data_IF_520667148944
#
_entry.id   IF_520667148944
#
_cell.length_a   1.000
_cell.length_b   1.000
_cell.length_c   1.000
_cell.angle_alpha   90.00
_cell.angle_beta   90.00
_cell.angle_gamma   90.00
#
_symmetry.space_group_name_H-M   'P 1'
#
loop_
_entity.id
_entity.type
_entity.pdbx_description
1 polymer ?
#
# COMPACT_ATOMS: atom_id res chain seq x y z
N UNK A 1 28.60 10.21 -9.26
CA UNK A 1 27.10 9.69 -8.66
C UNK A 1 27.01 8.96 -7.42
N UNK A 2 27.18 10.48 -6.36
CA UNK A 2 27.23 9.75 -5.09
C UNK A 2 25.96 9.69 -4.21
N UNK A 3 25.84 8.53 -4.40
CA UNK A 3 24.44 7.74 -3.61
C UNK A 3 24.70 8.46 -2.06
N UNK A 4 24.00 8.97 -1.24
CA UNK A 4 23.70 8.86 -0.30
C UNK A 4 23.32 7.56 0.21
N UNK A 5 23.84 7.32 1.53
CA UNK A 5 23.22 5.88 1.65
C UNK A 5 21.77 5.81 2.55
N UNK A 6 20.99 5.03 1.65
CA UNK A 6 19.86 4.45 1.77
C UNK A 6 19.82 4.42 3.41
N UNK A 7 18.08 5.39 3.95
CA UNK A 7 17.89 5.15 5.15
C UNK A 7 17.34 3.43 5.42
N UNK A 8 18.31 3.14 6.09
CA UNK A 8 17.67 1.57 6.59
C UNK A 8 16.18 1.92 7.59
N UNK A 9 15.54 0.65 7.53
CA UNK A 9 14.43 0.44 8.23
C UNK A 9 14.77 0.20 10.08
N UNK A 10 14.25 1.16 10.85
CA UNK A 10 14.33 1.27 12.13
C UNK A 10 13.75 -0.35 12.65
N UNK A 11 12.97 -1.37 11.94
CA UNK A 11 11.38 -1.76 13.06
C UNK A 11 11.87 -2.92 12.19
N UNK A 12 12.38 -4.19 12.90
CA UNK A 12 11.80 -5.78 12.39
C UNK A 12 10.10 -5.84 11.97
N UNK A 13 9.66 -6.89 10.88
CA UNK A 13 8.79 -7.56 10.92
C UNK A 13 7.37 -7.45 12.38
N UNK A 14 8.57 -7.88 13.53
CA UNK A 14 7.96 -8.01 14.75
C UNK A 14 7.58 -6.84 15.55
N UNK A 15 8.24 -5.87 15.28
CA UNK A 15 8.44 -4.26 15.77
C UNK A 15 7.38 -3.35 15.05
N UNK A 16 7.34 -3.94 13.53
CA UNK A 16 6.33 -3.03 12.90
C UNK A 16 4.75 -3.49 13.58
N UNK A 17 4.70 -4.61 13.43
CA UNK A 17 3.32 -5.21 14.48
C UNK A 17 2.99 -4.90 15.53
N UNK A 18 3.96 -4.77 16.36
CA UNK A 18 3.56 -4.45 17.56
C UNK A 18 3.04 -2.70 18.03
N UNK A 19 3.87 -2.01 16.77
CA UNK A 19 3.55 -0.54 17.03
C UNK A 19 1.99 -0.51 16.11
N UNK A 20 1.85 -0.89 15.40
CA UNK A 20 0.43 -0.70 14.57
C UNK A 20 -0.50 -1.30 15.00
N UNK A 21 -0.23 -2.23 15.99
CA UNK A 21 -1.28 -3.06 16.89
C UNK A 21 -1.72 -2.06 17.89
N UNK A 22 -0.56 -1.25 18.48
CA UNK A 22 -0.71 0.05 19.55
C UNK A 22 -1.56 1.14 18.65
N UNK A 23 -0.96 1.52 18.16
CA UNK A 23 -1.71 2.19 17.76
C UNK A 23 -2.61 2.77 16.14
N UNK A 24 -3.32 1.50 16.07
CA UNK A 24 -4.29 1.20 15.66
C UNK A 24 -5.69 2.20 15.59
N UNK A 25 -5.81 2.46 16.73
CA UNK A 25 -7.24 2.77 17.36
C UNK A 25 -6.89 4.75 16.67
N UNK A 26 -5.69 5.21 17.10
CA UNK A 26 -5.42 6.69 16.85
C UNK A 26 -5.19 6.74 15.31
N UNK A 27 -4.71 6.02 14.66
CA UNK A 27 -4.30 5.84 13.51
C UNK A 27 -5.36 6.22 12.44
N UNK A 28 -6.46 5.51 12.57
CA UNK A 28 -7.95 5.68 11.83
C UNK A 28 -8.23 7.27 11.52
N UNK A 29 -7.79 8.17 12.64
CA UNK A 29 -8.10 9.64 12.28
C UNK A 29 -7.56 10.18 11.22
N UNK A 30 -6.59 9.72 11.99
CA UNK A 30 -5.10 10.26 10.81
C UNK A 30 -5.24 9.97 9.51
N UNK A 31 -5.09 8.07 8.95
CA UNK A 31 -4.79 8.01 7.64
C UNK A 31 -6.25 8.72 7.05
N UNK A 32 -7.80 8.36 7.65
CA UNK A 32 -8.61 8.57 6.73
C UNK A 32 -8.89 9.88 6.22
N UNK A 33 -8.18 11.26 6.59
CA UNK A 33 -8.58 12.69 6.33
C UNK A 33 -7.20 12.86 5.31
N UNK A 34 -6.08 12.23 5.85
CA UNK A 34 -4.71 12.89 4.95
C UNK A 34 -4.47 12.40 3.43
N UNK A 35 -4.27 10.94 3.89
CA UNK A 35 -3.95 10.27 2.48
C UNK A 35 -5.16 9.97 1.26
N UNK A 36 -6.62 10.43 2.18
CA UNK A 36 -7.35 10.11 1.10
C UNK A 36 -7.58 10.72 -0.85
N UNK A 37 -6.61 12.04 -0.93
CA UNK A 37 -6.85 12.28 -1.85
C UNK A 37 -6.06 11.27 -2.54
N UNK A 38 -4.86 11.13 -2.34
CA UNK A 38 -3.93 9.74 -2.88
C UNK A 38 -5.06 8.60 -3.03
N UNK A 39 -4.95 8.18 -2.23
CA UNK A 39 -5.83 6.84 -1.77
C UNK A 39 -7.18 7.48 -2.70
N UNK A 40 -7.92 7.84 -3.45
CA UNK A 40 -8.81 8.19 -4.55
C UNK A 40 -8.19 8.21 -5.85
N UNK A 41 -6.68 9.06 -5.82
CA UNK A 41 -6.12 8.94 -7.35
C UNK A 41 -6.04 7.35 -7.48
N UNK A 42 -5.04 6.64 -6.66
CA UNK A 42 -4.96 5.29 -6.56
C UNK A 42 -5.97 4.20 -6.76
N UNK A 43 -7.06 4.31 -6.34
CA UNK A 43 -8.17 3.74 -6.40
C UNK A 43 -8.95 3.91 -8.20
N UNK A 44 -8.93 5.16 -8.30
CA UNK A 44 -9.27 5.88 -9.70
C UNK A 44 -8.59 4.62 -11.03
N UNK A 45 -7.05 4.93 -10.28
CA UNK A 45 -6.36 4.05 -11.51
C UNK A 45 -6.30 2.41 -11.54
N UNK A 46 -6.54 1.85 -10.02
CA UNK A 46 -6.91 0.34 -10.28
C UNK A 46 -8.18 0.38 -10.92
N UNK A 47 -8.97 1.61 -10.75
CA UNK A 47 -10.43 0.88 -12.30
C UNK A 47 -11.08 -0.56 -11.65
N UNK A 48 -11.37 -0.17 -10.67
CA UNK A 48 -12.41 -1.35 -9.91
C UNK A 48 -13.62 -1.60 -10.31
N UNK A 49 -13.67 -3.19 -11.42
CA UNK A 49 -15.06 -3.30 -11.84
C UNK A 49 -16.19 -4.17 -11.24
N UNK A 50 -17.27 -4.31 -11.58
CA UNK A 50 -17.96 -5.11 -11.14
C UNK A 50 -17.75 -6.58 -10.93
N UNK A 51 -18.23 -7.35 -10.53
CA UNK A 51 -17.72 -9.21 -10.59
C UNK A 51 -16.01 -9.51 -10.01
N UNK A 52 -14.82 -8.00 -10.22
CA UNK A 52 -13.69 -8.18 -9.91
C UNK A 52 -13.12 -9.32 -8.35
N UNK A 53 -12.31 -10.09 -8.41
CA UNK A 53 -11.78 -10.46 -7.64
C UNK A 53 -10.59 -9.22 -7.10
N UNK A 54 -10.48 -8.37 -6.28
CA UNK A 54 -9.20 -7.61 -5.67
C UNK A 54 -8.81 -7.63 -4.45
N UNK A 55 -7.39 -7.15 -4.63
CA UNK A 55 -6.77 -7.60 -2.91
C UNK A 55 -5.88 -6.52 -2.89
N UNK A 56 -6.20 -5.73 -1.37
CA UNK A 56 -5.64 -4.84 -1.17
C UNK A 56 -4.36 -5.36 0.22
N UNK A 57 -3.29 -4.88 -0.32
CA UNK A 57 -1.89 -5.27 0.52
C UNK A 57 -1.68 -4.57 1.52
N UNK A 58 -1.41 -4.73 2.46
CA UNK A 58 -1.62 -3.29 3.40
C UNK A 58 -3.00 -2.33 3.88
N UNK A 59 -3.82 -3.12 4.24
CA UNK A 59 -5.09 -2.31 3.96
C UNK A 59 -5.45 -1.36 5.66
N UNK A 60 -4.29 -1.76 6.31
CA UNK A 60 -4.43 -0.93 7.37
C UNK A 60 -6.26 -0.57 8.25
N UNK A 61 -6.63 0.28 8.57
CA UNK A 61 -7.95 0.34 9.13
C UNK A 61 -8.88 0.17 7.91
N UNK A 62 -8.49 -0.23 6.66
CA UNK A 62 -9.77 -0.53 5.20
C UNK A 62 -10.48 0.33 4.79
N UNK A 63 -9.93 1.81 4.79
CA UNK A 63 -10.89 2.88 3.87
C UNK A 63 -10.93 2.35 2.62
N UNK A 64 -9.89 1.43 1.84
CA UNK A 64 -9.57 1.77 0.61
C UNK A 64 -10.36 0.12 0.23
N UNK A 65 -10.20 -0.68 0.96
CA UNK A 65 -10.92 -2.03 0.69
C UNK A 65 -12.59 -1.47 1.14
N UNK A 66 -12.95 -1.17 1.65
CA UNK A 66 -14.39 -0.44 1.58
C UNK A 66 -15.24 0.14 0.46
N UNK A 67 -14.03 0.86 -0.17
CA UNK A 67 -14.31 1.45 -1.83
C UNK A 67 -14.06 0.44 -2.76
N UNK A 68 -12.96 -0.77 -2.78
CA UNK A 68 -12.56 -1.31 -3.20
C UNK A 68 -14.32 -2.20 -3.12
N UNK A 69 -14.51 -3.05 -2.31
CA UNK A 69 -15.60 -3.95 -2.31
C UNK A 69 -17.04 -3.29 -2.73
N UNK A 70 -17.02 -1.85 -2.71
CA UNK A 70 -18.40 -1.32 -3.23
C UNK A 70 -18.12 -1.27 -4.86
N UNK A 71 -17.02 -1.22 -5.46
CA UNK A 71 -16.77 -0.67 -6.78
C UNK A 71 -16.76 -2.29 -7.41
N UNK A 72 -16.17 -3.69 -6.46
CA UNK A 72 -16.43 -4.78 -7.44
C UNK A 72 -17.81 -5.23 -7.24
N UNK A 73 -18.64 -4.45 -6.44
CA UNK A 73 -20.43 -5.35 -6.34
C UNK A 73 -20.75 -6.31 -5.38
N UNK A 74 -21.81 -6.80 -6.00
CA UNK A 74 -22.11 -8.42 -5.46
C UNK A 74 -21.92 -9.49 -5.91
N UNK A 75 -21.65 -9.48 -6.81
CA UNK A 75 -20.59 -11.06 -7.31
C UNK A 75 -19.31 -10.17 -7.29
N UNK A 76 -18.41 -9.64 -6.90
CA UNK A 76 -16.80 -9.12 -6.58
C UNK A 76 -16.77 -10.06 -5.54
N UNK A 77 -15.15 -9.81 -4.77
CA UNK A 77 -14.26 -9.99 -4.10
C UNK A 77 -13.13 -8.55 -3.48
N UNK A 78 -13.12 -7.99 -2.28
CA UNK A 78 -12.24 -7.62 -1.87
C UNK A 78 -11.16 -8.19 -0.99
N UNK A 79 -10.23 -8.44 -1.01
CA UNK A 79 -9.32 -9.19 0.34
C UNK A 79 -8.64 -7.85 0.55
N UNK A 80 -8.48 -7.80 2.42
CA UNK A 80 -7.75 -7.17 2.42
C UNK A 80 -6.69 -7.68 3.52
N UNK A 81 -5.09 -7.38 3.47
CA UNK A 81 -4.08 -8.42 4.10
C UNK A 81 -3.57 -7.23 4.66
N UNK A 82 -2.72 -7.41 6.72
CA UNK A 82 -2.49 -6.40 7.21
C UNK A 82 -1.55 -7.19 7.91
N UNK A 83 -0.40 -7.16 8.27
CA UNK A 83 0.43 -7.57 9.23
C UNK A 83 -0.03 -7.57 10.44
N UNK A 84 -0.91 -6.01 10.80
CA UNK A 84 -0.95 -6.13 12.29
C UNK A 84 -2.65 -6.80 12.67
N UNK A 85 -2.86 -7.58 12.97
CA UNK A 85 -4.09 -7.92 14.12
C UNK A 85 -5.16 -6.74 14.48
N UNK A 86 -4.86 -5.63 15.01
CA UNK A 86 -5.33 -4.61 15.82
C UNK A 86 -5.98 -3.79 14.49
N UNK A 87 -5.19 -3.63 13.54
CA UNK A 87 -5.61 -3.49 11.69
C UNK A 87 -6.61 -3.93 11.37
N UNK A 88 -6.59 -5.14 10.91
CA UNK A 88 -7.44 -6.28 10.80
C UNK A 88 -9.17 -6.26 12.00
N UNK A 89 -8.04 -5.85 12.85
CA UNK A 89 -9.67 -5.86 13.62
C UNK A 89 -10.89 -4.33 13.46
N UNK A 90 -9.72 -3.29 13.61
CA UNK A 90 -10.60 -2.26 13.00
C UNK A 90 -11.23 -2.09 11.44
N UNK A 91 -10.34 -2.10 10.35
CA UNK A 91 -10.91 -2.74 9.07
C UNK A 91 -12.16 -3.82 9.11
N UNK A 92 -12.26 -4.93 9.51
CA UNK A 92 -13.11 -5.86 9.93
C UNK A 92 -14.68 -4.99 10.55
N UNK A 93 -14.67 -4.31 11.64
CA UNK A 93 -15.39 -3.33 12.25
C UNK A 93 -16.08 -2.54 10.71
N UNK A 94 -15.03 -1.40 10.23
CA UNK A 94 -15.47 -1.16 9.04
C UNK A 94 -16.09 -1.32 7.95
N UNK A 95 -16.12 -2.69 7.55
CA UNK A 95 -16.62 -3.72 6.69
C UNK A 95 -17.72 -3.95 7.22
N UNK A 96 -18.17 -4.57 8.33
CA UNK A 96 -19.67 -5.19 9.02
C UNK A 96 -19.96 -2.72 8.87
N UNK A 97 -19.78 -2.62 9.94
CA UNK A 97 -20.89 -0.97 9.82
C UNK A 97 -20.82 -0.58 8.41
N UNK A 98 -20.43 -0.56 7.30
CA UNK A 98 -20.31 -0.28 5.76
C UNK A 98 -21.45 -1.29 4.99
N UNK A 99 -21.94 -2.85 5.84
CA UNK A 99 -22.48 -3.71 5.46
C UNK A 99 -22.23 -4.20 4.21
N UNK A 100 -20.73 -4.40 4.33
CA UNK A 100 -20.04 -5.14 2.96
C UNK A 100 -19.44 -6.61 3.56
N UNK A 101 -19.47 -7.38 4.82
CA UNK A 101 -19.08 -8.25 5.11
C UNK A 101 -19.40 -9.44 4.76
N UNK A 102 -20.11 -9.46 3.29
CA UNK A 102 -20.42 -10.52 2.57
C UNK A 102 -19.52 -10.53 1.35
N UNK A 103 -18.68 -9.25 0.94
CA UNK A 103 -17.52 -9.14 -0.01
C UNK A 103 -15.91 -8.92 0.23
N UNK A 104 -16.59 -8.36 1.46
CA UNK A 104 -15.00 -7.82 1.97
C UNK A 104 -14.62 -9.33 3.35
N UNK A 105 -13.68 -9.51 3.11
CA UNK A 105 -12.47 -9.93 3.86
C UNK A 105 -11.19 -10.14 4.50
N UNK A 106 -10.77 -10.31 5.62
CA UNK A 106 -9.68 -9.65 6.22
C UNK A 106 -8.79 -10.89 6.35
N UNK A 107 -7.46 -10.64 6.02
CA UNK A 107 -6.79 -12.05 6.38
C UNK A 107 -5.06 -11.34 6.69
N UNK A 108 -4.94 -11.81 8.30
CA UNK A 108 -3.97 -11.49 9.04
C UNK A 108 -2.55 -11.97 8.01
N UNK A 109 -1.38 -10.91 7.73
CA UNK A 109 -0.64 -11.85 6.72
C UNK A 109 1.04 -11.14 6.32
N UNK A 110 1.97 -11.29 6.24
CA UNK A 110 2.86 -10.60 5.75
C UNK A 110 2.88 -10.30 3.83
N UNK A 111 3.07 -9.31 3.77
CA UNK A 111 3.37 -8.62 2.19
C UNK A 111 4.16 -9.41 1.39
N UNK A 112 5.29 -9.71 1.95
CA UNK A 112 6.58 -10.38 1.33
C UNK A 112 6.04 -12.06 1.43
N UNK A 113 4.98 -12.45 2.28
CA UNK A 113 4.84 -13.69 1.63
C UNK A 113 3.22 -14.08 1.91
N UNK A 114 2.58 -13.88 1.18
CA UNK A 114 0.89 -13.67 1.19
C UNK A 114 0.51 -15.20 1.30
N UNK A 115 -0.46 -15.02 2.41
CA UNK A 115 -1.39 -16.37 2.68
C UNK A 115 -2.39 -17.39 1.60
N UNK A 116 -2.52 -16.67 0.41
CA UNK A 116 -3.09 -16.56 -0.75
C UNK A 116 -3.06 -17.00 -1.97
N UNK A 117 -3.30 -17.75 -2.82
CA UNK A 117 -3.04 -18.43 -4.08
C UNK A 117 -2.96 -17.98 -5.00
N UNK A 118 -2.04 -18.92 -5.85
CA UNK A 118 -1.43 -17.75 -7.07
C UNK A 118 -2.55 -17.21 -7.77
N UNK A 119 -2.73 -16.45 -9.13
CA UNK A 119 -3.48 -15.90 -9.74
C UNK A 119 -5.04 -16.07 -9.57
N UNK A 120 -5.33 -15.58 -7.92
CA UNK A 120 -6.63 -15.56 -7.40
C UNK A 120 -7.26 -14.66 -7.58
N UNK A 121 -6.37 -13.25 -8.23
CA UNK A 121 -6.94 -11.90 -8.29
C UNK A 121 -6.56 -11.20 -9.50
N UNK A 122 -8.26 -10.38 -9.87
CA UNK A 122 -8.07 -9.64 -10.73
C UNK A 122 -6.87 -8.52 -11.37
N UNK A 123 -6.46 -8.32 -9.90
CA UNK A 123 -5.54 -6.67 -9.33
C UNK A 123 -5.45 -6.43 -7.93
N UNK A 124 -4.10 -6.13 -7.82
CA UNK A 124 -3.66 -5.35 -6.17
C UNK A 124 -3.58 -3.76 -6.53
N UNK A 125 -3.51 -4.00 -4.89
CA UNK A 125 -3.61 -2.22 -4.63
C UNK A 125 -2.54 -1.93 -3.25
N UNK A 126 -2.01 -1.21 -3.67
CA UNK A 126 -1.02 -0.91 -2.21
C UNK A 126 -1.24 0.62 -1.88
N UNK A 127 -1.17 1.12 -0.69
CA UNK A 127 -1.31 2.58 -0.62
C UNK A 127 -0.13 2.96 0.81
N UNK A 128 1.09 3.34 0.59
CA UNK A 128 1.28 3.99 1.66
C UNK A 128 1.99 2.63 2.36
N UNK A 129 2.62 1.81 1.79
CA UNK A 129 2.84 0.23 2.34
C UNK A 129 4.27 -0.12 2.07
N UNK A 130 4.64 -0.03 0.69
CA UNK A 130 5.74 -0.62 0.05
C UNK A 130 7.24 0.20 0.78
N UNK A 131 7.04 1.38 0.95
CA UNK A 131 7.95 2.44 1.80
C UNK A 131 8.41 2.48 3.14
N UNK A 132 7.34 1.21 3.85
CA UNK A 132 7.59 0.66 4.76
C UNK A 132 8.69 -0.58 4.51
N UNK A 133 9.09 -1.19 3.82
CA UNK A 133 9.99 -2.22 3.67
C UNK A 133 11.32 -1.82 3.17
N UNK A 134 12.30 -2.50 3.89
CA UNK A 134 13.69 -2.08 3.27
C UNK A 134 13.98 -2.63 2.17
N UNK A 135 14.81 -1.64 1.31
CA UNK A 135 14.91 -1.61 0.09
C UNK A 135 15.47 -3.28 -0.38
N UNK A 136 16.04 -4.59 -0.16
CA UNK A 136 15.98 -5.65 -0.54
C UNK A 136 15.01 -6.13 -0.29
N UNK A 137 13.62 -6.23 0.76
CA UNK A 137 12.67 -6.95 0.53
C UNK A 137 11.61 -6.66 0.09
N UNK A 138 11.65 -5.23 -1.00
CA UNK A 138 10.92 -4.73 -2.33
C UNK A 138 10.60 -5.60 -3.07
N UNK A 139 11.68 -5.88 -3.79
CA UNK A 139 11.35 -6.88 -4.99
C UNK A 139 10.69 -8.37 -4.24
N UNK A 140 10.43 -8.99 -2.98
CA UNK A 140 9.87 -9.76 -2.62
C UNK A 140 8.65 -9.11 -2.27
N UNK A 141 8.26 -8.29 -2.19
CA UNK A 141 6.53 -8.08 -1.67
C UNK A 141 6.05 -7.89 -3.23
N UNK A 142 6.82 -7.29 -4.29
CA UNK A 142 6.27 -7.35 -5.78
C UNK A 142 6.06 -8.37 -5.82
N UNK A 143 6.72 -9.51 -5.78
CA UNK A 143 6.75 -10.91 -6.81
C UNK A 143 5.59 -11.32 -5.89
N UNK A 144 5.06 -11.11 -4.53
CA UNK A 144 4.13 -12.07 -3.96
C UNK A 144 2.71 -11.24 -4.34
N UNK A 145 3.00 -9.80 -4.95
CA UNK A 145 2.22 -9.35 -5.50
C UNK A 145 1.70 -9.68 -6.74
N UNK A 146 2.40 -10.15 -7.56
CA UNK A 146 2.40 -10.57 -9.27
C UNK A 146 2.01 -12.00 -8.92
N UNK A 147 2.84 -13.08 -8.01
CA UNK A 147 2.02 -14.02 -7.68
C UNK A 147 0.62 -14.18 -7.55
N UNK A 148 0.03 -13.38 -6.98
CA UNK A 148 -1.26 -13.90 -6.24
C UNK A 148 -1.90 -12.54 -7.52
N UNK A 149 -1.99 -11.95 -8.15
CA UNK A 149 -2.41 -11.43 -9.26
C UNK A 149 -2.72 -12.54 -10.54
N UNK A 150 -3.72 -12.75 -11.53
CA UNK A 150 -3.16 -13.32 -12.42
C UNK A 150 -2.54 -12.91 -13.67
N UNK A 151 -2.49 -13.75 -14.71
CA UNK A 151 -1.41 -13.24 -16.04
C UNK A 151 -2.19 -12.17 -16.32
N UNK A 152 -1.59 -10.78 -16.61
CA UNK A 152 -2.33 -9.96 -17.56
C UNK A 152 -3.58 -9.23 -16.48
N UNK A 153 -3.47 -9.55 -15.26
CA UNK A 153 -3.49 -8.69 -13.91
C UNK A 153 -3.27 -7.35 -13.77
N UNK A 154 -3.18 -6.71 -12.84
CA UNK A 154 -2.72 -5.06 -13.06
C UNK A 154 -2.37 -4.87 -10.93
N UNK A 155 -1.53 -4.29 -11.07
CA UNK A 155 -1.19 -3.65 -9.38
C UNK A 155 -1.30 -2.33 -9.62
N UNK A 156 -1.59 -2.01 -8.75
CA UNK A 156 -1.44 -0.14 -8.20
C UNK A 156 -0.96 -0.01 -7.03
N UNK A 157 0.52 1.01 -7.11
CA UNK A 157 1.23 1.45 -5.90
C UNK A 157 0.95 2.64 -5.81
N UNK A 158 0.21 3.52 -4.28
CA UNK A 158 1.13 4.53 -4.17
C UNK A 158 1.45 4.62 -3.17
N UNK A 159 2.98 5.47 -3.12
CA UNK A 159 3.82 6.01 -2.27
C UNK A 159 4.52 7.24 -2.34
N UNK A 160 5.22 7.39 -1.28
CA UNK A 160 6.48 8.59 -1.33
C UNK A 160 7.81 7.90 -2.21
N UNK A 161 7.70 8.94 -2.86
CA UNK A 161 8.71 8.94 -4.47
C UNK A 161 10.07 9.95 -4.04
N UNK A 162 10.72 8.89 -4.59
CA UNK A 162 12.05 10.12 -4.95
C UNK A 162 12.62 10.71 -6.23
N UNK A 163 11.67 9.96 -7.01
CA UNK A 163 11.74 10.92 -8.41
C UNK A 163 11.43 12.31 -8.45
N UNK A 164 12.16 12.60 -9.52
CA UNK A 164 12.01 14.32 -9.63
C UNK A 164 12.80 15.41 -9.22
N UNK A 165 12.81 16.75 -9.13
CA UNK A 165 13.53 17.28 -8.08
C UNK A 165 13.24 17.32 -6.52
N UNK A 166 14.36 17.44 -6.06
CA UNK A 166 13.60 17.57 -4.20
C UNK A 166 13.51 18.73 -3.81
N UNK A 167 12.25 18.49 -3.89
CA UNK A 167 11.54 20.19 -3.02
C UNK A 167 11.77 19.97 -1.57
N UNK A 168 12.05 21.40 -0.80
CA UNK A 168 12.60 21.76 0.53
C UNK A 168 11.78 20.42 1.58
N UNK A 169 10.54 20.62 1.51
CA UNK A 169 9.71 19.58 2.12
C UNK A 169 10.23 18.33 2.13
N UNK A 170 10.48 17.68 1.06
CA UNK A 170 11.28 16.38 0.86
C UNK A 170 12.16 16.39 2.23
N UNK A 171 13.14 17.29 1.80
CA UNK A 171 14.85 17.41 2.73
C UNK A 171 14.46 17.38 4.29
N UNK A 172 13.00 18.79 4.24
CA UNK A 172 12.98 18.71 5.91
C UNK A 172 12.18 17.45 6.10
N UNK A 173 11.18 16.85 5.65
CA UNK A 173 10.63 15.50 5.81
C UNK A 173 11.87 14.33 6.46
N UNK A 174 12.95 13.94 5.09
CA UNK A 174 14.12 13.04 5.09
C UNK A 174 14.89 13.50 6.59
N UNK A 175 14.89 14.30 6.69
CA UNK A 175 16.21 14.83 8.05
C UNK A 175 14.91 14.51 9.44
N UNK A 176 13.66 14.85 9.06
CA UNK A 176 13.05 14.31 10.44
C UNK A 176 12.95 12.72 10.50
N UNK A 177 12.65 12.32 9.23
CA UNK A 177 12.94 10.51 9.63
C UNK A 177 14.01 10.26 9.99
N UNK A 178 15.23 10.94 9.59
CA UNK A 178 16.42 10.26 9.84
C UNK A 178 16.88 10.70 11.75
N UNK A 179 16.13 11.53 12.21
CA UNK A 179 16.19 12.62 13.85
C UNK A 179 14.81 11.06 14.72
N UNK A 180 14.25 10.82 13.76
CA UNK A 180 12.87 10.70 14.68
C UNK A 180 12.11 9.43 13.83
N UNK A 181 12.92 8.18 13.33
CA UNK A 181 12.40 7.16 12.49
C UNK A 181 11.06 6.50 13.19
N UNK A 182 11.16 6.96 14.67
CA UNK A 182 10.00 6.03 15.23
C UNK A 182 8.46 6.89 14.97
N UNK A 183 8.50 8.02 14.57
CA UNK A 183 7.34 9.10 14.44
C UNK A 183 7.09 8.52 12.74
N UNK A 184 8.03 8.74 11.81
CA UNK A 184 8.06 9.19 10.91
C UNK A 184 8.39 7.77 9.77
N UNK A 185 8.00 6.75 9.63
CA UNK A 185 7.94 5.25 9.28
C UNK A 185 8.27 5.07 7.63
N UNK A 186 7.22 6.26 6.72
CA UNK A 186 7.26 6.17 5.40
C UNK A 186 8.71 6.66 4.91
N UNK A 187 8.87 6.08 4.37
CA UNK A 187 10.14 6.73 3.84
C UNK A 187 10.35 6.80 2.09
N UNK A 188 10.55 8.03 1.27
CA UNK A 188 10.42 7.89 0.12
C UNK A 188 11.55 7.31 -0.59
N UNK A 189 11.08 6.44 -1.98
CA UNK A 189 11.37 5.22 -2.63
C UNK A 189 11.29 5.74 -4.23
N UNK A 190 11.74 4.60 -5.00
CA UNK A 190 11.93 4.70 -6.62
C UNK A 190 11.05 3.83 -6.69
N UNK A 191 9.73 3.91 -6.63
CA UNK A 191 7.96 3.09 -7.28
C UNK A 191 8.42 2.66 -8.13
N UNK A 192 8.22 3.68 -9.79
CA UNK A 192 8.27 3.24 -10.68
C UNK A 192 9.46 2.11 -11.17
N UNK A 193 10.43 2.82 -10.36
CA UNK A 193 11.97 1.80 -11.05
C UNK A 193 11.81 0.17 -10.02
N UNK A 194 11.27 0.44 -9.20
CA UNK A 194 11.12 -0.88 -8.44
C UNK A 194 10.01 -1.96 -9.25
N UNK A 195 9.28 -1.34 -9.47
CA UNK A 195 7.84 -1.75 -10.48
C UNK A 195 8.35 -2.85 -11.02
N UNK A 196 9.34 -1.98 -12.23
CA UNK A 196 9.78 -2.28 -13.38
C UNK A 196 11.24 -3.06 -13.31
N UNK A 197 11.81 -3.24 -12.28
CA UNK A 197 13.39 -3.66 -11.79
C UNK A 197 12.52 -5.49 -11.71
N UNK A 198 11.11 -5.36 -10.63
CA UNK A 198 10.61 -6.62 -10.48
C UNK A 198 9.48 -7.37 -11.77
N UNK A 199 10.11 -6.52 -13.05
CA UNK A 199 9.74 -7.64 -14.51
C UNK A 199 8.45 -7.53 -14.82
N UNK A 200 7.60 -6.34 -14.26
CA UNK A 200 5.99 -5.57 -14.47
C UNK A 200 5.77 -4.59 -15.70
N UNK A 201 5.26 -4.72 -16.37
CA UNK A 201 5.24 -3.54 -17.76
C UNK A 201 4.45 -2.21 -16.80
N UNK A 202 4.74 -1.22 -16.95
CA UNK A 202 3.98 0.33 -16.20
C UNK A 202 3.67 0.80 -17.41
N UNK A 203 2.18 0.46 -16.82
CA UNK A 203 1.18 1.38 -17.99
C UNK A 203 0.80 2.72 -17.52
N UNK A 204 0.93 3.58 -16.34
CA UNK A 204 0.95 4.44 -16.20
C UNK A 204 1.72 5.03 -14.87
N UNK A 205 2.43 6.00 -14.85
CA UNK A 205 2.85 6.82 -13.60
C UNK A 205 2.24 8.01 -13.41
N UNK A 206 1.86 8.54 -12.28
CA UNK A 206 0.83 9.82 -11.81
C UNK A 206 2.00 10.51 -10.65
N UNK A 207 2.34 11.56 -10.58
CA UNK A 207 2.88 12.10 -9.88
C UNK A 207 2.27 13.24 -9.08
N UNK A 208 1.83 13.14 -7.61
CA UNK A 208 0.74 14.32 -7.27
C UNK A 208 1.53 14.69 -5.96
N UNK A 209 1.25 15.66 -5.54
CA UNK A 209 1.76 16.22 -4.12
C UNK A 209 0.84 15.74 -3.00
N UNK A 210 1.42 15.84 -2.07
CA UNK A 210 0.91 15.32 -0.45
C UNK A 210 1.36 15.80 0.34
N UNK A 211 0.67 17.19 0.77
CA UNK A 211 1.69 18.14 2.04
C UNK A 211 2.87 18.78 1.29
N UNK A 212 3.42 19.12 0.05
CA UNK A 212 4.42 19.31 -0.60
C UNK A 212 5.52 18.14 -0.92
N UNK A 213 5.07 17.01 -0.13
CA UNK A 213 5.94 15.90 -0.80
C UNK A 213 5.01 14.88 -1.75
N UNK A 214 6.24 14.28 -2.73
CA UNK A 214 5.94 13.96 -4.16
C UNK A 214 5.57 12.89 -3.70
N UNK A 215 4.35 12.16 -4.32
CA UNK A 215 3.87 10.69 -4.31
C UNK A 215 3.62 10.04 -5.62
N UNK A 216 3.83 9.23 -5.80
CA UNK A 216 3.75 8.09 -7.29
C UNK A 216 3.14 7.55 -6.74
N UNK A 217 1.54 7.69 -7.87
CA UNK A 217 0.46 6.18 -8.19
C UNK A 217 1.27 5.80 -9.63
N UNK A 218 1.35 4.57 -9.40
CA UNK A 218 2.29 3.36 -10.45
C UNK A 218 1.48 2.74 -11.12
N UNK A 219 0.89 2.26 -12.16
CA UNK A 219 -0.11 1.15 -12.48
C UNK A 219 0.42 0.42 -13.24
N UNK A 220 0.85 -0.89 -13.19
CA UNK A 220 1.77 -2.16 -13.74
C UNK A 220 0.77 -3.05 -13.84
N UNK A 221 1.10 -3.82 -15.06
CA UNK A 221 0.57 -5.28 -15.64
C UNK A 221 1.37 -6.22 -14.83
N UNK A 222 0.77 -7.46 -14.29
CA UNK A 222 1.39 -8.79 -14.18
C UNK A 222 1.62 -9.51 -15.07
#
# INVERSE_FOLDING_TARGET
>A
MSGRPEIARVWTTTGTRARYDRISRSYELIEGVWERPVRRIGLDALSAAPGESLIEVGCGPGYALVDIARAVGQDGRAVGVDLADGMCRVARRRVIRRRLAQRAWLVQGDASRLPLASGSFDGAFMSFVLELFDTPQIPLVLAECQRVVRPGGRLVVASLSKEGPEPPMRRLYEHGHARFPRLLDCRPIYVARAVREAGMEITSVRTVSLWGLPVEVVRART
#
